data_IF_574406930914
#
_entry.id   IF_574406930914
#
_cell.length_a   1.000
_cell.length_b   1.000
_cell.length_c   1.000
_cell.angle_alpha   90.00
_cell.angle_beta   90.00
_cell.angle_gamma   90.00
#
_symmetry.space_group_name_H-M   'P 1'
#
loop_
_entity.id
_entity.type
_entity.pdbx_description
1 polymer ?
#
# COMPACT_ATOMS: atom_id res chain seq x y z
N UNK A 1 7.56 9.62 3.30
CA UNK A 1 8.31 9.02 4.72
C UNK A 1 9.04 10.14 5.25
N UNK A 2 9.26 11.61 4.98
CA UNK A 2 9.63 12.36 5.64
C UNK A 2 9.53 13.01 7.20
N UNK A 3 8.16 12.26 7.47
CA UNK A 3 7.56 12.81 8.70
C UNK A 3 6.89 11.73 9.30
N UNK A 4 6.64 12.08 10.56
CA UNK A 4 5.57 11.08 11.41
C UNK A 4 4.37 12.48 11.39
N UNK A 5 3.03 11.79 11.10
CA UNK A 5 1.81 12.27 11.49
C UNK A 5 0.72 12.21 10.99
N UNK A 6 -0.34 12.58 11.31
CA UNK A 6 -1.82 12.14 11.40
C UNK A 6 -3.00 13.50 10.84
N UNK A 7 -3.56 13.20 10.44
CA UNK A 7 -4.78 13.97 10.52
C UNK A 7 -6.38 13.80 10.54
N UNK A 8 -7.04 14.46 11.25
CA UNK A 8 -8.62 14.01 11.79
C UNK A 8 -9.26 15.27 10.50
N UNK A 9 -10.42 14.58 9.90
CA UNK A 9 -11.20 15.36 9.15
C UNK A 9 -12.43 15.36 9.28
N UNK A 10 -13.10 16.37 9.52
CA UNK A 10 -14.59 16.71 9.73
C UNK A 10 -15.31 17.34 8.63
N UNK A 11 -16.45 17.01 7.87
CA UNK A 11 -17.52 17.61 7.04
C UNK A 11 -18.16 19.39 8.23
N UNK A 12 -18.05 18.74 9.49
CA UNK A 12 -18.70 20.09 10.40
C UNK A 12 -17.54 20.50 11.41
N UNK A 13 -18.25 21.25 12.11
CA UNK A 13 -17.56 22.13 13.43
C UNK A 13 -18.05 22.00 14.29
N UNK A 14 -18.39 20.64 14.83
CA UNK A 14 -19.61 20.66 15.85
C UNK A 14 -18.56 20.30 17.35
N UNK A 15 -19.48 20.09 18.43
CA UNK A 15 -19.37 19.91 19.74
C UNK A 15 -17.95 18.86 19.69
N UNK A 16 -18.24 17.68 18.91
CA UNK A 16 -17.28 16.52 18.58
C UNK A 16 -15.66 17.24 18.09
N UNK A 17 -15.71 17.93 17.30
CA UNK A 17 -14.67 18.64 16.72
C UNK A 17 -13.90 19.79 17.81
N UNK A 18 -14.71 20.33 18.65
CA UNK A 18 -14.62 21.32 19.48
C UNK A 18 -13.58 20.47 20.45
N UNK A 19 -14.20 19.43 21.41
CA UNK A 19 -13.47 18.47 21.63
C UNK A 19 -12.30 17.70 21.29
N UNK A 20 -12.13 17.66 19.97
CA UNK A 20 -10.78 16.78 19.51
C UNK A 20 -9.70 18.40 19.25
N UNK A 21 -9.81 19.45 18.92
CA UNK A 21 -9.44 21.01 18.87
C UNK A 21 -8.77 20.56 20.53
N UNK A 22 -9.58 20.92 21.41
CA UNK A 22 -8.84 20.41 22.93
C UNK A 22 -8.09 19.90 23.71
N UNK A 23 -8.48 18.75 22.68
CA UNK A 23 -6.98 17.37 23.39
C UNK A 23 -5.97 17.73 22.51
N UNK A 24 -6.10 17.95 21.30
CA UNK A 24 -4.93 18.68 20.09
C UNK A 24 -4.29 19.71 21.39
N UNK A 25 -4.70 20.57 21.45
CA UNK A 25 -4.05 22.06 22.17
C UNK A 25 -3.69 21.69 23.68
N UNK A 26 -4.50 21.31 24.12
CA UNK A 26 -3.87 20.61 25.86
C UNK A 26 -2.99 19.62 25.57
N UNK A 27 -3.50 18.74 24.94
CA UNK A 27 -2.13 17.70 24.58
C UNK A 27 -0.59 17.86 24.12
N UNK A 28 -0.72 19.11 23.56
CA UNK A 28 0.43 19.54 22.61
C UNK A 28 0.79 18.82 21.13
N UNK A 29 -0.28 17.70 20.97
CA UNK A 29 0.17 17.13 19.99
C UNK A 29 -0.01 18.03 18.16
N UNK A 30 0.89 18.62 18.49
CA UNK A 30 1.33 19.65 17.07
C UNK A 30 2.27 19.33 16.15
N UNK A 31 2.49 18.99 15.12
CA UNK A 31 3.62 19.18 14.08
C UNK A 31 4.61 19.78 14.84
N UNK A 32 5.97 20.19 14.18
CA UNK A 32 6.86 21.09 14.04
C UNK A 32 6.46 21.87 13.02
N UNK A 33 7.34 23.38 13.19
CA UNK A 33 7.59 23.85 12.26
C UNK A 33 8.04 23.30 10.77
N UNK A 34 9.22 22.45 10.61
CA UNK A 34 9.76 21.45 9.81
C UNK A 34 8.74 20.32 8.97
N UNK A 35 8.35 19.83 10.10
CA UNK A 35 6.93 18.71 9.80
C UNK A 35 5.67 19.36 8.97
N UNK A 36 5.43 20.67 9.10
CA UNK A 36 4.76 21.66 8.48
C UNK A 36 4.95 21.85 6.93
N UNK A 37 6.44 22.63 6.96
CA UNK A 37 7.09 22.43 5.55
C UNK A 37 7.15 21.40 5.14
N UNK A 38 7.83 20.14 5.08
CA UNK A 38 8.01 19.28 4.51
C UNK A 38 6.14 18.74 3.81
N UNK A 39 5.70 18.81 5.14
CA UNK A 39 3.74 18.24 4.71
C UNK A 39 3.44 19.44 3.56
N UNK A 40 4.00 20.79 3.55
CA UNK A 40 3.50 21.96 2.69
C UNK A 40 3.95 21.40 1.15
N UNK A 41 5.15 21.13 1.23
CA UNK A 41 5.86 20.97 -0.20
C UNK A 41 5.38 19.51 -0.50
N UNK A 42 5.18 18.27 -0.01
CA UNK A 42 5.32 17.04 -0.31
C UNK A 42 3.52 17.08 -0.45
N UNK A 43 2.39 17.46 -0.20
CA UNK A 43 0.95 17.31 -0.93
C UNK A 43 1.38 18.31 -2.20
N UNK A 44 1.71 19.20 -2.15
CA UNK A 44 1.76 19.55 -3.45
C UNK A 44 2.14 18.29 -4.99
N UNK A 45 2.84 17.87 -4.89
CA UNK A 45 3.39 16.52 -5.79
C UNK A 45 2.11 15.32 -5.35
N UNK A 46 1.37 15.14 -4.55
CA UNK A 46 0.42 14.12 -4.10
C UNK A 46 -0.15 13.40 -5.37
N UNK A 47 -0.92 14.44 -6.12
CA UNK A 47 -1.94 13.70 -7.17
C UNK A 47 -0.93 13.35 -8.30
N UNK A 48 0.10 13.70 -8.63
CA UNK A 48 1.06 13.27 -9.74
C UNK A 48 1.44 11.76 -9.44
N UNK A 49 2.27 11.47 -7.87
CA UNK A 49 2.54 10.55 -7.06
C UNK A 49 1.43 9.37 -7.14
N UNK A 50 0.26 9.65 -6.88
CA UNK A 50 -1.15 8.49 -7.19
C UNK A 50 -1.27 7.94 -7.82
N UNK A 51 -1.19 8.94 -8.86
CA UNK A 51 -1.37 8.83 -10.81
C UNK A 51 -0.38 7.40 -11.09
N UNK A 52 1.10 7.77 -10.75
CA UNK A 52 2.21 6.78 -11.03
C UNK A 52 2.09 5.31 -10.02
N UNK A 53 1.63 5.43 -8.92
CA UNK A 53 1.41 4.60 -8.38
C UNK A 53 0.20 3.73 -8.42
N UNK A 54 -1.03 4.24 -9.11
CA UNK A 54 -2.20 3.48 -9.36
C UNK A 54 -1.85 2.69 -10.74
N UNK A 55 -1.07 3.37 -11.79
CA UNK A 55 -1.22 3.04 -13.02
C UNK A 55 0.28 1.89 -12.71
N UNK A 56 1.31 1.77 -12.12
CA UNK A 56 2.11 1.00 -11.82
C UNK A 56 1.20 -0.30 -11.29
N UNK A 57 0.76 -0.28 -10.11
CA UNK A 57 -0.18 -1.02 -9.48
C UNK A 57 -1.27 -2.03 -10.55
N UNK A 58 -1.95 -0.80 -11.43
CA UNK A 58 -2.82 -1.84 -12.17
C UNK A 58 -1.74 -3.08 -13.37
N UNK A 59 -1.14 -2.10 -13.54
CA UNK A 59 0.12 -3.40 -14.77
C UNK A 59 0.59 -4.61 -13.90
N UNK A 60 1.09 -4.08 -12.54
CA UNK A 60 1.61 -4.95 -11.67
C UNK A 60 0.22 -6.76 -11.21
N UNK A 61 -0.54 -6.10 -11.07
CA UNK A 61 -1.72 -6.67 -10.18
C UNK A 61 -2.41 -7.22 -11.79
N UNK A 62 -2.28 -6.76 -12.73
CA UNK A 62 -2.49 -7.64 -14.57
C UNK A 62 -1.51 -9.04 -14.79
N UNK A 63 -0.39 -8.43 -14.44
CA UNK A 63 0.85 -9.60 -14.43
C UNK A 63 0.65 -10.89 -13.98
N UNK A 64 0.51 -10.20 -12.63
CA UNK A 64 0.58 -11.53 -11.87
C UNK A 64 -0.36 -12.43 -11.29
N UNK A 65 -1.74 -11.39 -12.05
CA UNK A 65 -3.33 -12.42 -11.96
C UNK A 65 -3.03 -13.19 -13.17
N UNK A 66 -2.04 -13.22 -14.22
CA UNK A 66 -1.84 -14.69 -15.58
C UNK A 66 -0.56 -14.91 -14.70
N UNK A 67 0.05 -14.76 -13.75
CA UNK A 67 1.23 -15.88 -13.53
C UNK A 67 1.15 -16.81 -12.94
N UNK A 68 1.55 -18.03 -13.08
CA UNK A 68 1.33 -19.16 -12.78
C UNK A 68 1.62 -19.76 -11.62
N UNK A 69 2.73 -19.10 -11.17
CA UNK A 69 2.78 -19.33 -9.57
C UNK A 69 2.21 -18.49 -8.57
N UNK A 70 0.86 -17.86 -9.02
CA UNK A 70 0.33 -17.03 -7.83
C UNK A 70 -1.18 -17.96 -8.01
N UNK A 71 -1.42 -17.76 -6.89
CA UNK A 71 -3.14 -18.30 -6.73
C UNK A 71 -4.06 -17.37 -6.94
N UNK A 72 -4.06 -16.09 -5.93
CA UNK A 72 -5.06 -15.02 -6.31
C UNK A 72 -3.86 -13.53 -6.33
N UNK A 73 -4.80 -12.95 -6.39
CA UNK A 73 -4.39 -11.36 -6.73
C UNK A 73 -5.84 -10.56 -5.87
N UNK A 74 -5.45 -9.53 -5.46
CA UNK A 74 -6.94 -8.99 -4.17
C UNK A 74 -5.89 -7.39 -4.97
N UNK A 75 -6.55 -7.15 -5.91
CA UNK A 75 -6.80 -5.23 -6.35
C UNK A 75 -7.82 -5.49 -7.22
N UNK A 76 -8.39 -3.91 -6.16
CA UNK A 76 -10.00 -3.61 -7.09
C UNK A 76 -10.00 -3.04 -8.12
N UNK A 77 -9.01 -2.88 -8.58
CA UNK A 77 -9.05 -2.43 -10.42
C UNK A 77 -9.19 -3.81 -11.34
N UNK A 78 -8.72 -5.39 -10.83
CA UNK A 78 -9.05 -6.35 -11.22
C UNK A 78 -10.47 -6.69 -11.84
N UNK A 79 -11.15 -7.18 -12.84
CA UNK A 79 -12.59 -7.57 -12.93
C UNK A 79 -12.81 -8.82 -12.36
N UNK A 80 -11.86 -9.42 -11.98
CA UNK A 80 -12.11 -10.70 -10.75
C UNK A 80 -11.84 -10.77 -9.79
N UNK A 81 -12.13 -9.20 -9.10
CA UNK A 81 -12.27 -8.99 -7.58
C UNK A 81 -13.52 -8.68 -7.49
N UNK A 82 -14.13 -9.43 -6.36
CA UNK A 82 -15.25 -9.75 -5.80
C UNK A 82 -16.22 -8.31 -5.72
N UNK A 83 -15.40 -7.55 -5.61
CA UNK A 83 -15.89 -5.77 -5.20
C UNK A 83 -15.51 -4.75 -6.61
N UNK A 84 -15.23 -5.32 -7.21
CA UNK A 84 -14.61 -4.56 -8.55
C UNK A 84 -15.51 -3.39 -8.89
N UNK A 85 -17.00 -3.87 -9.04
CA UNK A 85 -17.82 -3.11 -10.04
C UNK A 85 -18.59 -1.90 -8.46
N UNK A 86 -18.37 -2.33 -7.03
CA UNK A 86 -18.42 -1.01 -5.94
C UNK A 86 -17.30 -0.18 -6.00
N UNK A 87 -16.36 -0.56 -6.50
CA UNK A 87 -15.00 0.27 -6.23
C UNK A 87 -14.98 0.95 -7.30
N UNK A 88 -15.28 0.33 -8.71
CA UNK A 88 -15.69 1.88 -9.99
C UNK A 88 -16.48 2.65 -9.55
N UNK A 89 -18.11 2.29 -8.82
CA UNK A 89 -18.72 3.41 -8.71
C UNK A 89 -17.80 4.70 -7.29
N UNK A 90 -17.83 4.00 -6.27
CA UNK A 90 -17.15 4.69 -5.24
C UNK A 90 -15.91 5.62 -5.05
N UNK A 91 -14.89 4.94 -6.38
CA UNK A 91 -13.33 5.48 -6.25
C UNK A 91 -13.02 6.14 -8.03
N UNK A 92 -12.06 7.02 -8.04
CA UNK A 92 -11.90 7.83 -8.83
C UNK A 92 -10.72 6.54 -9.86
N UNK A 93 -9.67 5.82 -9.21
CA UNK A 93 -8.75 4.90 -9.47
C UNK A 93 -9.04 3.94 -8.19
N UNK A 94 -7.85 2.80 -8.41
CA UNK A 94 -7.94 1.90 -7.28
C UNK A 94 -6.86 2.16 -6.68
N UNK A 95 -5.68 2.94 -6.39
CA UNK A 95 -5.09 3.05 -5.28
C UNK A 95 -3.94 2.54 -5.72
N UNK A 96 -2.66 1.99 -5.46
CA UNK A 96 -1.31 1.81 -5.23
C UNK A 96 -1.47 0.17 -4.26
N UNK A 97 -2.06 -0.26 -3.52
CA UNK A 97 -2.06 -1.13 -2.75
C UNK A 97 -2.70 -2.51 -3.39
N UNK A 98 -1.76 -3.36 -3.10
CA UNK A 98 -2.13 -5.21 -3.94
C UNK A 98 -1.71 -5.98 -2.93
N UNK A 99 -2.26 -6.77 -2.66
CA UNK A 99 -1.99 -8.35 -2.35
C UNK A 99 -2.25 -9.52 -3.12
N UNK A 100 -1.04 -10.19 -3.19
CA UNK A 100 -1.74 -11.73 -3.70
C UNK A 100 -1.30 -12.89 -2.88
N UNK A 101 -1.98 -14.13 -3.03
CA UNK A 101 -1.21 -15.32 -2.64
C UNK A 101 -0.51 -16.50 -3.74
N UNK A 102 0.81 -16.66 -3.42
CA UNK A 102 1.49 -17.99 -3.55
C UNK A 102 1.16 -18.75 -3.64
N UNK A 103 1.15 -19.25 -4.33
CA UNK A 103 1.13 -21.21 -4.57
C UNK A 103 2.33 -22.09 -3.23
N UNK A 104 1.80 -23.09 -2.71
CA UNK A 104 2.94 -23.38 -2.08
C UNK A 104 2.92 -22.89 -0.58
N UNK A 105 2.21 -21.89 -0.10
CA UNK A 105 2.46 -21.65 1.49
C UNK A 105 3.37 -21.00 1.93
N UNK A 106 3.36 -20.32 3.10
CA UNK A 106 4.29 -19.33 4.19
C UNK A 106 5.73 -19.61 3.42
N UNK A 107 6.58 -20.77 3.13
CA UNK A 107 7.74 -20.77 3.35
C UNK A 107 7.82 -20.16 1.40
N UNK A 108 7.10 -20.50 0.34
CA UNK A 108 7.42 -20.22 -1.00
C UNK A 108 6.99 -18.35 -0.59
N UNK A 109 5.96 -17.95 0.14
CA UNK A 109 5.51 -16.70 0.42
C UNK A 109 6.96 -15.80 0.97
N UNK A 110 7.89 -16.15 1.83
CA UNK A 110 8.90 -15.83 2.57
C UNK A 110 10.27 -16.04 1.85
N UNK A 111 10.58 -16.87 0.77
CA UNK A 111 11.28 -17.11 -0.48
C UNK A 111 11.38 -16.21 -1.74
N UNK A 112 10.02 -15.85 -2.15
CA UNK A 112 10.02 -14.67 -2.99
C UNK A 112 10.68 -13.22 -2.07
N UNK A 113 9.35 -13.06 -1.05
CA UNK A 113 10.22 -11.52 -0.57
C UNK A 113 12.24 -11.66 -0.36
N UNK A 114 12.38 -12.56 0.44
CA UNK A 114 13.63 -12.47 0.01
C UNK A 114 14.71 -12.74 -0.77
N UNK A 115 14.10 -13.12 -2.41
CA UNK A 115 14.68 -13.19 -3.38
C UNK A 115 14.57 -11.40 -3.90
N UNK A 116 13.94 -10.37 -3.72
CA UNK A 116 13.87 -9.21 -4.23
C UNK A 116 14.73 -8.69 -4.28
N UNK A 117 15.11 -7.63 -5.18
CA UNK A 117 15.94 -6.59 -4.97
C UNK A 117 15.39 -4.95 -5.20
N UNK A 118 14.49 -4.88 -5.78
CA UNK A 118 14.20 -3.68 -5.91
C UNK A 118 12.88 -3.04 -4.45
N UNK A 119 11.82 -4.17 -4.44
CA UNK A 119 11.05 -4.41 -3.64
C UNK A 119 11.70 -3.98 -1.91
N UNK A 120 11.67 -3.41 -1.41
CA UNK A 120 11.62 -3.00 0.09
C UNK A 120 11.03 -3.83 1.29
N UNK A 121 11.35 -5.00 2.06
CA UNK A 121 10.67 -5.52 2.83
C UNK A 121 10.38 -4.68 3.89
N UNK A 122 9.41 -3.91 4.09
CA UNK A 122 8.62 -3.51 4.95
C UNK A 122 7.38 -3.01 5.67
N UNK A 123 6.57 -2.76 6.35
CA UNK A 123 4.85 -3.05 6.74
C UNK A 123 4.77 -1.30 6.48
N UNK A 124 5.45 -0.40 6.19
CA UNK A 124 4.76 1.17 5.60
C UNK A 124 4.05 0.68 4.29
N UNK A 125 3.67 1.96 3.72
CA UNK A 125 3.10 2.10 2.16
C UNK A 125 2.87 3.36 2.08
N UNK A 126 2.30 3.28 0.95
CA UNK A 126 1.91 5.15 -0.08
C UNK A 126 3.31 5.98 -0.40
N UNK A 127 4.79 5.22 0.05
CA UNK A 127 6.17 6.04 -0.21
C UNK A 127 6.55 6.02 -1.82
N UNK A 128 7.50 6.74 -2.16
CA UNK A 128 7.83 6.29 -3.55
C UNK A 128 8.25 5.08 -4.37
N UNK A 129 9.04 4.37 -3.17
CA UNK A 129 9.95 3.36 -3.10
C UNK A 129 8.66 2.17 -2.81
N UNK A 130 9.01 1.18 -3.61
CA UNK A 130 7.76 -0.15 -3.94
C UNK A 130 8.15 -0.73 -2.09
N UNK A 131 7.31 -1.30 -1.67
CA UNK A 131 7.46 -2.01 -0.14
C UNK A 131 6.55 -3.39 -0.82
N UNK A 132 7.27 -4.52 0.31
CA UNK A 132 6.07 -5.71 0.38
C UNK A 132 6.68 -6.73 1.75
N UNK A 133 5.59 -7.29 2.02
CA UNK A 133 5.30 -7.89 3.59
C UNK A 133 4.99 -9.05 3.18
N UNK A 134 5.19 -9.89 3.82
CA UNK A 134 4.80 -11.46 4.17
C UNK A 134 3.47 -10.77 5.56
N UNK A 135 2.80 -10.71 5.34
CA UNK A 135 1.73 -10.65 6.37
C UNK A 135 1.34 -10.99 7.48
N UNK A 136 1.28 -12.27 7.25
CA UNK A 136 1.23 -13.06 8.19
C UNK A 136 2.31 -13.25 9.38
N UNK A 137 3.44 -12.90 8.91
CA UNK A 137 4.46 -12.57 9.98
C UNK A 137 4.40 -11.66 10.94
N UNK A 138 4.36 -10.69 10.27
CA UNK A 138 4.16 -9.00 10.90
C UNK A 138 2.98 -9.60 12.20
N UNK A 139 1.14 -10.22 11.78
CA UNK A 139 0.43 -10.35 12.62
C UNK A 139 0.69 -10.96 13.66
N UNK A 140 1.46 -12.18 13.52
CA UNK A 140 1.81 -13.28 14.58
C UNK A 140 1.07 -14.68 14.07
N UNK A 141 1.39 -15.27 15.62
CA UNK A 141 0.74 -16.85 15.25
C UNK A 141 -0.69 -17.20 14.86
N UNK A 142 -1.25 -15.72 15.91
CA UNK A 142 -3.10 -16.17 15.83
C UNK A 142 -3.89 -15.35 14.58
N UNK A 143 -2.73 -14.66 13.66
CA UNK A 143 -3.68 -14.27 12.44
C UNK A 143 -4.39 -14.86 11.58
N UNK A 144 -5.28 -14.42 11.14
CA UNK A 144 -6.54 -14.76 10.22
C UNK A 144 -5.94 -14.42 8.51
N UNK A 145 -5.02 -14.06 8.29
CA UNK A 145 -4.15 -13.66 7.25
C UNK A 145 -3.85 -14.83 6.35
N UNK A 146 -4.21 -15.49 5.32
CA UNK A 146 -3.26 -16.47 4.63
C UNK A 146 -2.36 -16.70 4.59
N UNK A 147 -1.42 -17.66 5.27
CA UNK A 147 0.43 -17.98 5.62
C UNK A 147 0.88 -17.40 3.87
N UNK A 148 0.25 -17.62 3.32
CA UNK A 148 0.70 -17.49 1.50
C UNK A 148 0.92 -15.65 1.28
N UNK A 149 0.32 -15.19 1.78
CA UNK A 149 -0.17 -13.68 1.38
C UNK A 149 1.00 -12.80 1.41
N UNK A 150 1.21 -11.84 0.81
CA UNK A 150 2.43 -10.75 0.42
C UNK A 150 1.24 -9.48 0.32
N UNK A 151 1.71 -8.43 0.59
CA UNK A 151 0.74 -6.99 0.39
C UNK A 151 1.97 -6.41 0.12
N UNK A 152 1.60 -5.60 -0.79
CA UNK A 152 2.42 -4.51 -2.07
C UNK A 152 1.67 -3.45 -1.48
N UNK A 153 3.06 -2.46 -1.49
CA UNK A 153 2.67 -0.74 -1.92
C UNK A 153 3.36 -0.77 -3.02
N UNK A 154 2.94 -0.30 -4.03
CA UNK A 154 3.57 -0.01 -5.45
C UNK A 154 4.23 1.52 -5.39
N UNK A 155 5.07 1.40 -5.53
CA UNK A 155 5.87 2.61 -5.83
C UNK A 155 5.69 3.54 -7.13
N UNK A 156 7.56 4.21 -7.06
CA UNK A 156 6.82 4.93 -8.39
C UNK A 156 8.14 4.57 -9.61
N UNK A 157 8.77 3.72 -9.23
CA UNK A 157 10.12 2.72 -10.14
C UNK A 157 9.53 2.21 -11.78
N UNK A 158 10.20 2.51 -12.41
CA UNK A 158 9.57 1.57 -13.94
C UNK A 158 9.24 0.65 -13.80
N UNK A 159 7.71 0.74 -14.23
CA UNK A 159 7.19 -0.61 -14.18
C UNK A 159 7.64 -2.15 -14.74
N UNK A 160 8.93 -1.68 -15.54
CA UNK A 160 9.21 -3.39 -16.19
C UNK A 160 10.23 -4.26 -15.31
N UNK A 161 10.82 -2.68 -14.59
CA UNK A 161 11.98 -3.50 -13.16
C UNK A 161 11.48 -4.06 -11.96
N UNK A 162 9.80 -3.31 -11.91
CA UNK A 162 9.24 -4.25 -10.69
C UNK A 162 8.69 -5.38 -11.36
N UNK A 163 8.19 -5.95 -12.48
CA UNK A 163 8.05 -6.56 -12.96
C UNK A 163 8.74 -7.53 -12.99
N UNK A 164 10.29 -7.28 -13.71
CA UNK A 164 11.38 -8.13 -13.84
C UNK A 164 11.90 -8.90 -12.48
N UNK A 165 11.75 -7.86 -11.33
CA UNK A 165 12.01 -8.62 -9.88
C UNK A 165 11.69 -9.39 -9.45
N UNK A 166 9.91 -9.54 -9.65
CA UNK A 166 9.11 -10.44 -9.02
C UNK A 166 8.87 -11.39 -10.08
N UNK A 167 9.38 -11.57 -11.21
CA UNK A 167 9.46 -12.54 -11.96
C UNK A 167 10.54 -13.38 -11.62
N UNK A 168 11.71 -12.84 -11.45
CA UNK A 168 13.11 -13.46 -11.13
C UNK A 168 12.82 -13.88 -9.90
N UNK A 169 12.17 -13.36 -8.52
CA UNK A 169 11.99 -13.88 -7.37
C UNK A 169 10.32 -14.96 -7.06
N UNK A 170 9.97 -15.32 -8.55
CA UNK A 170 8.90 -16.16 -8.39
C UNK A 170 9.00 -17.39 -9.12
N UNK A 171 10.33 -17.44 -9.82
CA UNK A 171 11.42 -18.61 -10.34
C UNK A 171 12.09 -19.12 -9.22
#
# INVERSE_FOLDING_TARGET
>A
SDLMGGALITSEKNEWWAKVRQVQEMGGAIPSPMDCYYLTRSIKTLPYRVKGHVHNAQLLAEYLEKHPKIERVMYPGLLSHPQHATARVQMRNFGGMLSFCVKGGSDEARKVVNKLKIFTQATSLGGVESLIEHRASVEGPDTKTPHNLLRVSVGLEHIDDLIEDLAQALD
#
